data_IF_476099351223
#
_entry.id   IF_476099351223
#
_cell.length_a   1.000
_cell.length_b   1.000
_cell.length_c   1.000
_cell.angle_alpha   90.00
_cell.angle_beta   90.00
_cell.angle_gamma   90.00
#
_symmetry.space_group_name_H-M   'P 1'
#
loop_
_entity.id
_entity.type
_entity.pdbx_description
1 polymer ?
#
# COMPACT_ATOMS: atom_id res chain seq x y z
N UNK A 1 54.70 -39.28 -24.76
CA UNK A 1 55.38 -38.37 -24.36
C UNK A 1 54.39 -37.18 -25.75
N UNK A 2 53.29 -36.41 -25.31
CA UNK A 2 53.12 -35.66 -23.98
C UNK A 2 51.56 -35.23 -24.27
N UNK A 3 50.72 -35.56 -23.14
CA UNK A 3 49.19 -35.44 -22.86
C UNK A 3 49.15 -33.84 -22.59
N UNK A 4 48.32 -33.51 -23.94
CA UNK A 4 47.81 -32.09 -23.68
C UNK A 4 46.87 -32.03 -22.37
N UNK A 5 47.12 -31.37 -21.20
CA UNK A 5 46.23 -31.18 -20.32
C UNK A 5 45.58 -29.86 -21.01
N UNK A 6 43.90 -30.29 -21.53
CA UNK A 6 42.71 -28.72 -21.62
C UNK A 6 42.73 -28.14 -20.39
N UNK A 7 42.79 -27.28 -19.78
CA UNK A 7 42.02 -26.38 -18.91
C UNK A 7 40.44 -26.17 -19.45
N UNK A 8 39.24 -26.72 -18.85
CA UNK A 8 38.23 -26.19 -18.84
C UNK A 8 37.77 -25.24 -17.72
N UNK A 9 37.45 -23.86 -18.79
CA UNK A 9 37.30 -22.43 -18.02
C UNK A 9 35.57 -23.13 -18.07
N UNK A 10 35.30 -23.16 -17.40
CA UNK A 10 33.56 -23.15 -17.06
C UNK A 10 33.61 -21.62 -16.73
N UNK A 11 33.09 -20.79 -17.52
CA UNK A 11 32.57 -19.50 -17.20
C UNK A 11 30.78 -19.59 -17.09
N UNK A 12 30.39 -19.75 -15.38
CA UNK A 12 29.57 -19.54 -15.42
C UNK A 12 28.83 -17.88 -15.58
N UNK A 13 28.12 -17.70 -16.63
CA UNK A 13 27.53 -16.30 -16.75
C UNK A 13 26.82 -16.62 -15.34
N UNK A 14 26.65 -16.00 -14.32
CA UNK A 14 25.61 -15.88 -13.76
C UNK A 14 24.60 -14.54 -14.08
N UNK A 15 23.51 -15.02 -14.73
CA UNK A 15 22.73 -14.12 -15.02
C UNK A 15 21.85 -13.26 -13.82
N UNK A 16 22.44 -12.08 -13.06
CA UNK A 16 21.80 -11.53 -12.43
C UNK A 16 19.85 -11.24 -13.12
N UNK A 17 19.35 -11.84 -12.83
CA UNK A 17 17.68 -11.63 -13.25
C UNK A 17 17.55 -10.25 -12.58
N UNK A 18 17.37 -9.37 -13.07
CA UNK A 18 17.09 -7.91 -12.82
C UNK A 18 15.54 -8.26 -12.29
N UNK A 19 15.14 -8.43 -10.88
CA UNK A 19 14.09 -8.50 -10.45
C UNK A 19 12.97 -7.49 -10.72
N UNK A 20 12.14 -7.23 -11.50
CA UNK A 20 11.22 -6.34 -12.08
C UNK A 20 10.18 -6.52 -10.81
N UNK A 21 9.78 -5.35 -10.73
CA UNK A 21 8.43 -4.92 -9.31
C UNK A 21 7.56 -5.68 -10.02
N UNK A 22 6.96 -6.84 -9.16
CA UNK A 22 5.84 -7.76 -9.34
C UNK A 22 4.53 -7.02 -8.99
N UNK A 23 3.49 -6.96 -9.25
CA UNK A 23 2.10 -6.47 -8.22
C UNK A 23 1.63 -7.80 -8.33
N UNK A 24 0.65 -8.21 -7.53
CA UNK A 24 -0.08 -9.03 -7.70
C UNK A 24 -1.48 -8.34 -7.11
N UNK A 25 -2.53 -8.90 -7.42
CA UNK A 25 -4.03 -8.18 -7.43
C UNK A 25 -4.72 -8.76 -5.75
N UNK A 26 -4.51 -8.47 -4.72
CA UNK A 26 -5.12 -9.04 -3.78
C UNK A 26 -6.81 -9.28 -3.75
N UNK A 27 -7.37 -8.09 -3.91
CA UNK A 27 -8.60 -8.42 -4.08
C UNK A 27 -8.44 -6.77 -5.06
N UNK A 28 -9.56 -6.77 -6.30
CA UNK A 28 -10.39 -5.96 -7.35
C UNK A 28 -10.92 -5.03 -6.25
N UNK A 29 -12.07 -5.30 -6.08
CA UNK A 29 -13.05 -4.67 -5.41
C UNK A 29 -13.78 -5.27 -4.14
N UNK A 30 -14.10 -4.63 -3.13
CA UNK A 30 -14.92 -5.04 -1.66
C UNK A 30 -15.47 -4.20 -1.29
N UNK A 31 -17.13 -4.35 -0.74
CA UNK A 31 -17.49 -3.02 0.02
C UNK A 31 -18.19 -3.94 1.52
N UNK A 32 -18.27 -3.56 2.65
CA UNK A 32 -18.58 -3.80 3.61
C UNK A 32 -19.41 -2.71 4.93
N UNK A 33 -19.71 -3.53 5.36
CA UNK A 33 -20.30 -2.43 6.63
C UNK A 33 -19.63 -2.97 7.87
N UNK A 34 -19.62 -1.54 8.67
CA UNK A 34 -18.39 -1.29 10.04
C UNK A 34 -19.47 -2.02 11.14
N UNK A 35 -19.08 -2.85 11.57
CA UNK A 35 -17.89 -3.51 11.86
C UNK A 35 -17.94 -4.86 11.02
N UNK A 36 -16.74 -4.71 10.55
CA UNK A 36 -16.49 -6.11 9.72
C UNK A 36 -14.95 -6.18 9.67
N UNK A 37 -14.62 -7.01 9.92
CA UNK A 37 -13.00 -7.78 9.51
C UNK A 37 -13.37 -8.80 8.32
N UNK A 38 -11.71 -8.06 7.25
CA UNK A 38 -11.72 -9.07 6.50
C UNK A 38 -10.29 -9.50 6.41
N UNK A 39 -10.17 -10.59 6.42
CA UNK A 39 -9.17 -11.65 6.32
C UNK A 39 -8.47 -11.66 4.84
N UNK A 40 -7.62 -11.06 3.95
CA UNK A 40 -6.84 -11.51 2.78
C UNK A 40 -5.48 -12.63 2.58
N UNK A 41 -5.92 -13.62 2.35
CA UNK A 41 -4.92 -14.45 2.30
C UNK A 41 -3.75 -14.18 0.86
N UNK A 42 -2.48 -14.02 1.32
CA UNK A 42 -1.24 -13.54 0.01
C UNK A 42 -0.44 -14.76 0.30
N UNK A 43 -0.06 -15.11 -1.11
CA UNK A 43 1.24 -15.56 -0.88
C UNK A 43 2.23 -14.34 -1.62
N UNK A 44 3.58 -14.33 -0.73
CA UNK A 44 4.39 -13.33 -1.26
C UNK A 44 5.42 -14.03 -1.66
N UNK A 45 6.02 -13.88 -2.84
CA UNK A 45 7.21 -14.88 -3.95
C UNK A 45 8.59 -14.92 -2.98
N UNK A 46 9.55 -15.33 -3.41
CA UNK A 46 10.65 -15.32 -2.66
C UNK A 46 11.53 -13.70 -2.94
N UNK A 47 12.20 -13.30 -2.18
CA UNK A 47 12.69 -12.06 -2.58
C UNK A 47 14.61 -12.13 -2.18
N UNK A 48 15.53 -11.89 -2.30
CA UNK A 48 16.61 -11.40 -2.24
C UNK A 48 16.67 -10.87 -0.89
N UNK A 49 17.68 -10.49 -0.32
CA UNK A 49 18.04 -9.65 0.95
C UNK A 49 17.79 -8.27 0.65
N UNK A 50 18.01 -7.76 -0.63
CA UNK A 50 17.51 -6.42 -1.12
C UNK A 50 17.00 -6.20 -1.78
N UNK A 51 15.30 -6.12 -0.98
CA UNK A 51 14.08 -6.26 -1.56
C UNK A 51 13.27 -5.22 -0.51
N UNK A 52 11.77 -4.75 -1.42
CA UNK A 52 10.74 -4.14 -0.75
C UNK A 52 9.67 -4.72 -0.85
N UNK A 53 8.84 -5.31 0.34
CA UNK A 53 6.99 -5.36 -0.10
C UNK A 53 6.24 -4.34 0.36
N UNK A 54 5.28 -3.96 -0.74
CA UNK A 54 4.47 -2.75 -0.33
C UNK A 54 2.80 -2.75 -0.68
N UNK A 55 1.91 -2.73 0.12
CA UNK A 55 0.92 -2.71 0.37
C UNK A 55 -0.02 -1.90 -0.53
N UNK A 56 -0.43 -1.80 -1.23
CA UNK A 56 -1.62 -0.63 -1.63
C UNK A 56 -2.99 -0.73 -1.45
N UNK A 57 -3.91 0.05 -1.06
CA UNK A 57 -5.44 0.04 -0.91
C UNK A 57 -5.77 1.35 -1.25
N UNK A 58 -6.40 1.01 -2.30
CA UNK A 58 -7.69 2.64 -2.40
C UNK A 58 -9.07 2.18 -1.58
N UNK A 59 -9.26 3.50 -0.38
CA UNK A 59 -10.20 3.01 0.00
C UNK A 59 -11.18 4.50 0.38
N UNK A 60 -12.28 4.42 0.06
CA UNK A 60 -13.53 5.33 0.76
C UNK A 60 -14.52 4.83 1.71
N UNK A 61 -15.54 5.64 2.24
CA UNK A 61 -17.03 5.27 2.88
C UNK A 61 -17.84 5.65 1.55
N UNK A 62 -18.68 4.80 0.86
CA UNK A 62 -19.51 4.92 0.41
C UNK A 62 -20.27 5.97 0.83
N UNK A 63 -20.71 7.13 -0.19
CA UNK A 63 -21.49 8.35 0.37
C UNK A 63 -21.57 9.31 -0.98
N UNK A 64 -23.28 9.76 -1.10
CA UNK A 64 -23.27 10.28 -2.49
C UNK A 64 -22.43 11.71 -2.76
N UNK A 65 -22.04 12.10 -2.03
CA UNK A 65 -21.05 13.33 -2.38
C UNK A 65 -19.83 13.33 -1.38
N UNK A 66 -18.36 14.31 -1.89
CA UNK A 66 -17.52 14.57 -0.91
C UNK A 66 -18.12 15.27 0.01
N UNK A 67 -18.19 14.68 1.92
CA UNK A 67 -18.63 14.99 3.12
C UNK A 67 -18.01 14.57 4.32
N UNK A 68 -16.81 14.89 3.81
CA UNK A 68 -16.01 14.82 5.30
C UNK A 68 -14.86 13.61 5.20
N UNK A 69 -14.81 13.30 6.48
CA UNK A 69 -13.72 11.81 6.67
C UNK A 69 -13.76 11.52 7.80
N UNK A 70 -13.74 10.04 8.33
CA UNK A 70 -13.26 9.36 9.72
C UNK A 70 -12.39 8.44 9.40
N UNK A 71 -11.35 8.23 10.70
CA UNK A 71 -10.56 7.01 11.37
C UNK A 71 -11.63 5.74 11.22
N UNK A 72 -11.54 5.19 9.76
CA UNK A 72 -12.69 4.19 9.83
C UNK A 72 -11.55 3.02 10.07
N UNK A 73 -10.80 2.76 9.13
CA UNK A 73 -10.25 1.51 8.83
C UNK A 73 -8.70 1.13 10.00
N UNK A 74 -8.63 -0.22 9.91
CA UNK A 74 -7.73 -0.58 10.68
C UNK A 74 -6.79 -1.62 9.72
N UNK A 75 -5.38 -1.39 9.04
CA UNK A 75 -5.30 -2.74 8.40
C UNK A 75 -3.80 -3.49 9.50
N UNK A 76 -3.87 -4.48 9.07
CA UNK A 76 -3.12 -5.79 10.04
C UNK A 76 -2.30 -6.07 8.80
N UNK A 77 -1.23 -7.25 8.56
CA UNK A 77 -0.39 -7.90 8.42
C UNK A 77 0.19 -8.45 9.17
N UNK A 78 0.07 -10.19 9.17
CA UNK A 78 0.41 -11.11 9.52
C UNK A 78 0.11 -10.27 11.49
N UNK A 79 -1.44 -10.44 11.58
CA UNK A 79 -1.16 -9.49 13.11
C UNK A 79 -0.74 -8.13 13.54
N UNK A 80 0.32 -7.72 12.76
CA UNK A 80 1.12 -6.22 13.37
C UNK A 80 0.24 -4.89 12.87
N UNK A 81 -0.33 -4.22 13.39
CA UNK A 81 -1.33 -3.08 13.08
C UNK A 81 -0.22 -1.86 12.42
N UNK A 82 -0.83 -2.33 11.04
CA UNK A 82 0.63 -1.11 9.99
C UNK A 82 -0.27 0.72 10.47
N UNK A 83 0.99 0.91 11.00
CA UNK A 83 0.97 2.62 11.42
C UNK A 83 1.66 3.74 10.27
N UNK A 84 2.00 4.90 11.07
CA UNK A 84 2.56 6.11 10.22
C UNK A 84 3.98 5.95 9.57
N UNK A 85 4.69 5.35 10.78
CA UNK A 85 5.80 4.92 10.01
C UNK A 85 5.72 4.03 9.04
N UNK A 86 4.96 3.09 8.22
CA UNK A 86 5.12 2.46 7.73
C UNK A 86 4.52 2.81 6.15
N UNK A 87 3.84 4.06 6.27
CA UNK A 87 3.18 4.70 5.08
C UNK A 87 4.27 5.52 4.36
N UNK A 88 4.50 5.61 2.79
CA UNK A 88 5.43 5.78 1.87
C UNK A 88 4.90 7.20 1.50
N UNK A 89 3.57 6.92 0.96
CA UNK A 89 3.25 7.85 -0.63
C UNK A 89 2.66 9.30 -0.20
N UNK A 90 2.48 9.30 1.40
CA UNK A 90 2.15 10.92 1.72
C UNK A 90 2.53 11.13 3.71
N UNK A 91 2.16 12.45 3.91
CA UNK A 91 2.83 12.50 5.12
C UNK A 91 1.51 12.55 5.96
N UNK A 92 1.71 12.44 7.22
CA UNK A 92 0.29 11.62 8.25
C UNK A 92 -0.70 13.10 8.34
N UNK A 93 0.30 14.31 7.91
CA UNK A 93 -0.49 15.38 8.08
C UNK A 93 -1.42 15.61 6.84
N UNK A 94 -2.16 16.53 7.06
CA UNK A 94 -2.48 17.33 5.70
C UNK A 94 -3.84 18.07 6.19
N UNK A 95 -3.69 19.49 5.04
CA UNK A 95 -4.96 20.44 4.96
C UNK A 95 -5.97 19.99 4.19
N UNK A 96 -7.15 20.16 4.60
CA UNK A 96 -8.38 20.46 3.76
C UNK A 96 -8.63 21.88 2.79
N UNK A 97 -9.29 22.11 2.04
CA UNK A 97 -9.26 23.39 1.55
C UNK A 97 -10.36 24.40 2.44
N UNK A 98 -11.20 24.08 3.63
CA UNK A 98 -11.68 24.63 4.54
C UNK A 98 -10.53 25.23 5.49
N UNK A 99 -9.87 24.75 4.99
CA UNK A 99 -8.40 25.56 6.32
C UNK A 99 -8.26 24.58 7.45
N UNK A 100 -8.86 23.57 7.75
CA UNK A 100 -8.49 22.50 9.02
C UNK A 100 -7.45 21.48 8.85
N UNK A 101 -6.59 21.13 9.70
CA UNK A 101 -5.78 20.55 9.97
C UNK A 101 -6.11 19.34 10.35
N UNK A 102 -5.96 18.54 10.08
CA UNK A 102 -6.29 16.60 9.90
C UNK A 102 -5.11 15.63 9.95
N UNK A 103 -4.98 14.13 10.31
CA UNK A 103 -4.34 13.26 10.65
C UNK A 103 -4.79 12.31 9.62
N UNK A 104 -3.82 11.68 8.38
CA UNK A 104 -4.42 10.35 8.11
C UNK A 104 -4.69 8.94 8.94
N UNK A 105 -3.86 9.33 9.90
CA UNK A 105 -3.87 8.17 10.88
C UNK A 105 -3.90 8.76 12.50
N UNK A 106 -4.95 7.84 12.98
CA UNK A 106 -5.09 8.53 14.24
C UNK A 106 -5.87 7.51 15.57
N UNK A 107 -5.72 7.88 16.63
CA UNK A 107 -6.42 6.26 17.26
C UNK A 107 -6.24 5.09 16.94
N UNK A 108 -5.09 4.39 16.29
CA UNK A 108 -4.82 3.27 15.29
C UNK A 108 -6.30 2.84 14.64
N UNK A 109 -6.11 4.18 13.59
CA UNK A 109 -6.77 3.86 12.62
C UNK A 109 -6.96 4.68 11.47
N UNK A 110 -6.61 4.35 9.85
CA UNK A 110 -6.79 5.44 8.94
C UNK A 110 -8.35 5.99 8.54
N UNK A 111 -7.99 7.60 8.28
CA UNK A 111 -8.67 8.04 8.16
C UNK A 111 -9.06 7.88 6.47
N UNK A 112 -10.70 7.54 6.29
CA UNK A 112 -10.93 7.31 4.63
C UNK A 112 -12.34 8.52 4.84
N UNK A 113 -12.14 9.08 3.18
CA UNK A 113 -13.45 9.77 3.00
C UNK A 113 -14.51 9.24 2.57
N UNK A 114 -15.76 10.25 2.59
CA UNK A 114 -17.33 9.78 2.64
C UNK A 114 -17.18 10.62 0.81
N UNK A 115 -17.43 9.70 -0.13
CA UNK A 115 -16.99 10.26 -1.59
C UNK A 115 -17.81 9.29 -2.18
N UNK A 116 -18.36 9.70 -3.04
CA UNK A 116 -18.76 8.99 -4.09
C UNK A 116 -18.17 8.09 -5.70
N UNK A 117 -16.87 8.38 -5.38
CA UNK A 117 -16.27 7.76 -6.31
C UNK A 117 -14.38 7.97 -5.68
N UNK A 118 -13.24 7.98 -6.28
CA UNK A 118 -12.04 8.09 -5.85
C UNK A 118 -11.12 9.14 -6.67
N UNK A 119 -12.17 10.39 -6.92
CA UNK A 119 -11.92 11.60 -7.83
C UNK A 119 -12.39 13.10 -7.34
N UNK A 120 -13.45 12.56 -6.68
CA UNK A 120 -14.35 13.70 -6.14
C UNK A 120 -13.51 14.51 -4.56
N UNK A 121 -12.13 14.27 -4.02
CA UNK A 121 -11.60 15.13 -3.16
C UNK A 121 -10.54 15.72 -3.83
N UNK A 122 -10.44 15.63 -5.57
CA UNK A 122 -9.55 16.28 -6.58
C UNK A 122 -10.26 17.00 -7.24
N UNK A 123 -11.41 16.32 -7.98
CA UNK A 123 -12.07 17.36 -9.40
C UNK A 123 -13.11 18.27 -8.36
N UNK A 124 -13.70 17.89 -7.27
CA UNK A 124 -14.50 18.98 -6.87
C UNK A 124 -13.69 20.43 -5.62
N UNK A 125 -12.96 20.71 -6.48
CA UNK A 125 -12.37 22.11 -5.95
C UNK A 125 -13.70 22.91 -5.44
N UNK A 126 -13.78 23.70 -4.41
CA UNK A 126 -15.08 24.70 -4.18
C UNK A 126 -15.55 23.88 -2.59
N UNK A 127 -15.19 22.26 -2.69
CA UNK A 127 -15.82 21.74 -1.41
C UNK A 127 -14.89 21.81 -0.43
N UNK A 128 -15.17 22.32 0.81
CA UNK A 128 -14.53 22.25 1.71
C UNK A 128 -13.96 21.53 2.58
N UNK A 129 -13.79 20.14 1.56
CA UNK A 129 -13.41 18.75 2.33
C UNK A 129 -12.27 18.23 1.18
N UNK A 130 -12.03 19.28 -0.34
CA UNK A 130 -11.24 18.85 -1.28
C UNK A 130 -9.76 19.18 -0.75
N UNK A 131 -9.00 18.08 -1.52
CA UNK A 131 -7.69 18.11 -1.27
C UNK A 131 -6.65 17.81 -2.57
N UNK A 132 -5.52 18.07 -2.18
CA UNK A 132 -4.65 17.76 -3.77
C UNK A 132 -4.14 16.66 -3.99
N UNK A 133 -3.28 16.72 -5.07
CA UNK A 133 -2.62 15.23 -5.74
C UNK A 133 -1.87 14.69 -4.57
N UNK A 134 -0.86 15.36 -4.15
CA UNK A 134 0.42 15.51 -3.00
C UNK A 134 -0.27 14.85 -1.70
N UNK A 135 -1.56 14.72 -1.39
CA UNK A 135 -2.36 14.05 -0.34
C UNK A 135 -2.54 12.54 -1.00
N UNK A 136 -2.81 12.27 -2.23
CA UNK A 136 -3.36 10.84 -2.17
C UNK A 136 -4.46 10.38 -1.74
N UNK A 137 -5.40 11.28 -1.64
CA UNK A 137 -6.66 11.15 -0.87
C UNK A 137 -7.41 9.81 -0.87
N UNK A 138 -7.20 8.86 -1.47
CA UNK A 138 -7.80 7.54 -1.49
C UNK A 138 -7.08 6.44 -0.81
N UNK A 139 -5.49 7.12 -1.85
CA UNK A 139 -4.64 5.56 -2.10
C UNK A 139 -3.85 5.74 -0.88
N UNK A 140 -3.75 4.49 -0.18
CA UNK A 140 -2.71 4.42 0.86
C UNK A 140 -1.64 3.19 0.05
N UNK A 141 -0.42 3.47 0.41
CA UNK A 141 0.81 2.36 0.56
C UNK A 141 1.60 2.37 1.14
N UNK A 142 1.88 1.17 1.72
CA UNK A 142 2.50 0.77 2.70
C UNK A 142 3.75 0.14 2.63
N UNK A 143 5.29 0.39 3.53
CA UNK A 143 5.93 -0.49 3.95
C UNK A 143 5.96 -1.84 4.13
N UNK A 144 5.28 -2.97 3.92
CA UNK A 144 5.19 -4.23 4.57
C UNK A 144 6.11 -5.10 4.85
N UNK A 145 7.87 -4.36 4.55
CA UNK A 145 8.76 -5.44 4.26
C UNK A 145 9.49 -6.35 5.63
N UNK A 146 9.11 -5.50 6.54
CA UNK A 146 9.27 -5.96 7.57
C UNK A 146 7.95 -6.81 8.23
N UNK A 147 6.66 -7.52 7.58
CA UNK A 147 5.68 -7.85 8.55
C UNK A 147 5.59 -8.73 7.38
N UNK A 148 5.68 -8.88 6.50
CA UNK A 148 5.80 -10.38 5.90
C UNK A 148 7.12 -11.52 5.41
N UNK A 149 6.94 -12.12 4.69
CA UNK A 149 7.98 -13.83 5.02
C UNK A 149 7.43 -14.06 3.46
N UNK A 150 7.99 -14.82 2.38
CA UNK A 150 8.30 -15.74 1.66
C UNK A 150 7.12 -16.57 2.21
N UNK A 151 6.04 -16.74 1.08
CA UNK A 151 5.26 -17.95 1.31
C UNK A 151 3.82 -17.18 1.60
N UNK A 152 2.98 -17.73 2.68
CA UNK A 152 1.26 -17.70 2.97
C UNK A 152 1.56 -16.43 4.07
N UNK A 153 0.54 -15.53 4.05
CA UNK A 153 0.38 -14.17 5.19
C UNK A 153 -0.56 -13.96 4.87
N UNK A 154 -1.15 -13.44 5.71
CA UNK A 154 -2.51 -12.79 6.49
C UNK A 154 -2.92 -11.16 6.96
#
# INVERSE_FOLDING_TARGET
MMKNLGVLVVLTLAFVTAASAQTTPVVDQRESMSPEMIVLPVDVPPFSVEHQVRLGLEARIDWPQLSGSNPWISVLVNGNRLGPEDLLNKTNSFTVRSGVDLSWFSGGRWRVLYSPDFRSALDEKDSPYALTEKDHPFRFLWDITRHVKPGANV
#
